data_IF_747448197781
#
_entry.id   IF_747448197781
#
_cell.length_a   1.000
_cell.length_b   1.000
_cell.length_c   1.000
_cell.angle_alpha   90.00
_cell.angle_beta   90.00
_cell.angle_gamma   90.00
#
_symmetry.space_group_name_H-M   'P 1'
#
loop_
_entity.id
_entity.type
_entity.pdbx_description
1 polymer ?
#
# COMPACT_ATOMS: atom_id res chain seq x y z
N UNK A 1 1.69 -17.18 20.77
CA UNK A 1 1.29 -17.92 21.82
C UNK A 1 1.57 -19.24 22.13
N UNK A 2 1.70 -20.36 20.86
CA UNK A 2 2.45 -21.35 20.67
C UNK A 2 3.61 -21.30 20.65
N UNK A 3 4.64 -20.60 20.41
CA UNK A 3 6.00 -20.19 20.13
C UNK A 3 6.40 -20.06 21.92
N UNK A 4 5.49 -19.63 22.60
CA UNK A 4 6.31 -19.23 23.71
C UNK A 4 5.99 -17.56 23.94
N UNK A 5 5.78 -16.89 22.90
CA UNK A 5 5.54 -15.67 22.58
C UNK A 5 4.32 -14.47 23.76
N UNK A 6 4.13 -13.85 23.94
CA UNK A 6 3.38 -12.75 24.29
C UNK A 6 3.10 -12.15 23.30
N UNK A 7 1.84 -12.48 22.81
CA UNK A 7 1.00 -11.01 21.71
C UNK A 7 0.05 -9.97 22.79
N UNK A 8 0.48 -9.06 22.19
CA UNK A 8 0.18 -7.57 22.36
C UNK A 8 -0.48 -7.37 21.07
N UNK A 9 -1.58 -6.68 21.07
CA UNK A 9 -2.40 -6.32 20.33
C UNK A 9 -2.98 -4.35 20.64
N UNK A 10 -2.77 -3.49 19.90
CA UNK A 10 -2.73 -2.34 19.77
C UNK A 10 -3.37 -1.58 18.77
N UNK A 11 -4.53 -1.36 18.66
CA UNK A 11 -5.79 -1.07 17.83
C UNK A 11 -6.74 0.08 18.30
N UNK A 12 -6.87 0.87 17.61
CA UNK A 12 -8.38 2.12 17.99
C UNK A 12 -9.54 1.48 17.90
N UNK A 13 -9.82 0.52 16.58
CA UNK A 13 -10.83 0.45 16.33
C UNK A 13 -11.55 -0.77 17.27
N UNK A 14 -12.60 -0.79 18.35
CA UNK A 14 -13.14 -2.32 19.24
C UNK A 14 -14.13 -2.67 18.33
N UNK A 15 -14.26 -2.71 16.98
CA UNK A 15 -15.14 -3.62 16.34
C UNK A 15 -14.69 -4.80 15.66
N UNK A 16 -13.31 -4.72 15.55
CA UNK A 16 -12.58 -6.12 14.52
C UNK A 16 -12.42 -7.22 15.52
N UNK A 17 -12.49 -8.06 15.16
CA UNK A 17 -11.77 -10.21 15.01
C UNK A 17 -10.22 -9.70 16.17
N UNK A 18 -9.46 -8.73 15.88
CA UNK A 18 -8.34 -8.55 16.47
C UNK A 18 -8.90 -8.08 17.75
N UNK A 19 -9.12 -6.90 18.16
CA UNK A 19 -9.64 -6.79 19.28
C UNK A 19 -10.43 -7.73 20.29
N UNK A 20 -10.64 -8.92 20.00
CA UNK A 20 -11.67 -9.36 20.54
C UNK A 20 -10.55 -9.86 22.01
N UNK A 21 -11.48 -10.20 22.88
CA UNK A 21 -10.61 -10.83 24.34
C UNK A 21 -9.33 -12.21 24.29
N UNK A 22 -10.12 -13.11 23.67
CA UNK A 22 -9.77 -14.30 23.33
C UNK A 22 -8.07 -14.55 22.36
N UNK A 23 -7.98 -13.05 21.48
CA UNK A 23 -7.39 -12.90 20.17
C UNK A 23 -5.70 -12.84 20.78
N UNK A 24 -5.42 -11.77 21.74
CA UNK A 24 -4.26 -11.51 22.22
C UNK A 24 -4.08 -11.69 23.63
N UNK A 25 -3.22 -11.87 24.35
CA UNK A 25 -2.66 -11.94 25.76
C UNK A 25 -2.61 -10.61 26.18
N UNK A 26 -2.54 -9.61 25.59
CA UNK A 26 -2.55 -8.00 26.09
C UNK A 26 -3.65 -7.42 24.85
N UNK A 27 -3.98 -6.30 25.14
CA UNK A 27 -4.95 -5.33 24.24
C UNK A 27 -5.09 -3.78 24.76
N UNK A 28 -4.28 -3.01 23.99
CA UNK A 28 -4.44 -1.60 24.54
C UNK A 28 -5.35 -1.04 23.19
N UNK A 29 -6.18 -0.30 23.45
CA UNK A 29 -7.27 0.66 23.10
C UNK A 29 -6.72 2.14 22.58
N UNK A 30 -5.39 2.35 22.16
CA UNK A 30 -4.87 3.80 22.10
C UNK A 30 -4.92 4.19 20.71
N UNK A 31 -5.04 5.61 20.52
CA UNK A 31 -3.98 6.05 18.70
C UNK A 31 -2.78 5.05 18.34
N UNK A 32 -3.32 5.03 17.01
CA UNK A 32 -2.39 4.77 16.14
C UNK A 32 -1.28 6.11 15.73
N UNK A 33 -0.50 6.32 16.60
CA UNK A 33 -0.21 7.39 16.51
C UNK A 33 1.74 7.14 17.38
N UNK A 34 2.53 7.65 16.55
CA UNK A 34 4.08 7.49 17.04
C UNK A 34 4.42 7.35 18.68
N UNK A 35 3.75 8.20 19.10
CA UNK A 35 3.96 8.79 20.78
C UNK A 35 3.26 7.51 21.08
N UNK A 36 1.46 7.27 20.98
CA UNK A 36 0.90 6.41 21.68
C UNK A 36 1.61 5.37 21.66
N UNK A 37 2.22 4.55 20.78
CA UNK A 37 2.26 3.36 19.98
C UNK A 37 4.15 3.24 20.79
N UNK A 38 4.91 4.09 21.17
CA UNK A 38 6.19 4.25 21.76
C UNK A 38 6.03 3.95 23.09
N UNK A 39 4.85 4.33 24.10
CA UNK A 39 4.42 4.54 25.60
C UNK A 39 4.37 3.07 25.70
N UNK A 40 3.59 2.37 24.68
CA UNK A 40 2.79 0.95 24.89
C UNK A 40 4.78 0.14 24.87
N UNK A 41 5.14 0.41 24.00
CA UNK A 41 6.92 -0.37 23.73
C UNK A 41 7.39 0.44 24.86
N UNK A 42 7.62 0.78 25.71
CA UNK A 42 8.18 1.22 26.66
C UNK A 42 7.69 0.76 28.06
N UNK A 43 6.77 0.50 28.42
CA UNK A 43 5.52 0.11 29.33
C UNK A 43 6.17 -1.70 28.86
N UNK A 44 6.04 -2.69 28.02
CA UNK A 44 5.38 -3.38 27.74
C UNK A 44 7.11 -4.36 26.96
N UNK A 45 8.19 -3.54 26.90
CA UNK A 45 9.66 -3.78 26.58
C UNK A 45 9.48 -5.27 25.34
N UNK A 46 8.67 -4.90 23.80
CA UNK A 46 8.36 -5.77 23.32
C UNK A 46 9.99 -6.57 22.54
N UNK A 47 9.84 -7.80 22.35
CA UNK A 47 10.71 -7.96 21.25
C UNK A 47 10.95 -7.31 19.80
N UNK A 48 9.97 -7.12 19.26
CA UNK A 48 9.54 -6.37 18.29
C UNK A 48 8.04 -6.21 17.96
N UNK A 49 8.17 -5.43 16.72
CA UNK A 49 6.62 -4.77 16.23
C UNK A 49 6.26 -5.13 15.04
N UNK A 50 5.00 -5.69 15.30
CA UNK A 50 4.64 -6.27 13.14
C UNK A 50 3.75 -5.28 12.93
N UNK A 51 3.95 -4.62 11.87
CA UNK A 51 3.19 -3.84 11.43
C UNK A 51 2.24 -3.68 9.94
N UNK A 52 2.56 -4.83 9.16
CA UNK A 52 2.32 -4.90 8.35
C UNK A 52 0.33 -5.94 8.37
N UNK A 53 0.20 -5.89 9.69
CA UNK A 53 -1.84 -6.37 9.99
C UNK A 53 -2.46 -4.90 9.78
N UNK A 54 -2.13 -4.27 10.35
CA UNK A 54 -3.09 -2.75 10.58
C UNK A 54 -3.08 -2.06 9.41
N UNK A 55 -3.20 -2.70 7.87
CA UNK A 55 -3.12 -1.45 6.99
C UNK A 55 -2.14 -0.26 7.41
N UNK A 56 -2.47 0.51 6.16
CA UNK A 56 -1.35 2.00 6.12
C UNK A 56 -1.33 2.63 7.24
N UNK A 57 -1.89 2.93 8.45
CA UNK A 57 -1.51 3.55 9.46
C UNK A 57 -0.64 2.58 10.03
N UNK A 58 -0.68 1.63 10.30
CA UNK A 58 0.57 0.95 10.89
C UNK A 58 1.68 0.56 10.48
N UNK A 59 1.36 0.45 9.05
CA UNK A 59 2.75 0.37 7.90
C UNK A 59 3.26 2.21 7.97
N UNK A 60 2.99 3.13 8.16
CA UNK A 60 3.13 4.70 8.25
C UNK A 60 4.14 4.91 9.80
N UNK A 61 4.23 3.57 10.59
CA UNK A 61 4.68 3.88 11.67
C UNK A 61 5.97 3.03 12.04
N UNK A 62 6.12 2.22 10.78
CA UNK A 62 7.55 1.93 10.77
C UNK A 62 8.92 1.88 10.67
N UNK A 63 8.84 3.55 9.76
CA UNK A 63 10.21 3.93 9.55
C UNK A 63 9.95 4.68 11.13
N UNK A 64 9.12 5.82 11.27
CA UNK A 64 9.80 6.15 12.86
C UNK A 64 9.90 5.42 14.03
N UNK A 65 9.40 4.54 13.69
CA UNK A 65 9.54 2.86 15.14
C UNK A 65 10.71 2.55 14.85
N UNK A 66 11.74 2.20 13.96
CA UNK A 66 12.89 2.05 13.51
C UNK A 66 13.64 2.96 14.01
N UNK A 67 13.78 4.22 13.77
CA UNK A 67 14.73 5.31 13.64
C UNK A 67 14.73 5.62 14.83
N UNK A 68 13.58 5.10 16.24
CA UNK A 68 13.89 4.98 17.36
C UNK A 68 14.39 3.91 18.07
N UNK A 69 14.80 3.00 17.22
CA UNK A 69 15.77 1.81 17.95
C UNK A 69 14.39 0.54 17.53
N UNK A 70 13.42 0.70 17.70
CA UNK A 70 12.42 -0.64 17.58
C UNK A 70 12.64 -1.47 16.57
N UNK A 71 12.90 -2.79 16.97
CA UNK A 71 12.88 -3.74 15.71
C UNK A 71 11.32 -3.84 15.75
N UNK A 72 11.34 -3.78 14.17
CA UNK A 72 10.53 -4.49 12.79
C UNK A 72 10.53 -6.04 12.79
N UNK A 73 9.47 -7.06 12.94
CA UNK A 73 9.45 -7.78 12.94
C UNK A 73 9.13 -8.16 11.08
N UNK A 74 9.09 -8.98 10.57
CA UNK A 74 8.79 -9.47 9.14
C UNK A 74 9.54 -8.87 8.27
N UNK A 75 8.58 -8.08 7.32
CA UNK A 75 9.01 -7.21 6.47
C UNK A 75 9.95 -5.89 7.08
N UNK A 76 10.94 -5.59 6.10
CA UNK A 76 11.99 -4.67 6.82
C UNK A 76 11.60 -3.11 6.46
N UNK A 77 11.71 -2.43 6.57
CA UNK A 77 11.47 -0.81 6.34
C UNK A 77 11.62 -0.68 4.98
N UNK A 78 13.05 -1.03 4.80
CA UNK A 78 13.22 -0.94 3.09
C UNK A 78 12.87 -1.41 2.19
N UNK A 79 12.29 -2.82 2.59
CA UNK A 79 11.34 -3.67 1.81
C UNK A 79 9.74 -3.24 1.42
N UNK A 80 9.61 -2.39 2.74
CA UNK A 80 8.14 -1.65 3.06
C UNK A 80 8.43 -0.47 2.02
N UNK A 81 9.51 -0.07 2.37
CA UNK A 81 9.30 1.26 1.02
C UNK A 81 9.35 1.04 -0.38
N UNK A 82 10.43 0.06 -0.88
CA UNK A 82 10.66 -0.58 -2.13
C UNK A 82 9.08 -1.06 -2.59
N UNK A 83 8.46 -1.62 -1.76
CA UNK A 83 7.02 -2.61 -2.37
C UNK A 83 6.12 -1.27 -2.39
N UNK A 84 5.94 -0.03 -1.56
CA UNK A 84 5.51 1.30 -1.80
C UNK A 84 5.46 2.27 -2.69
N UNK A 85 6.87 2.43 -3.24
CA UNK A 85 7.70 3.62 -3.97
C UNK A 85 6.76 2.21 -5.79
N UNK A 86 6.30 3.10 -6.35
CA UNK A 86 5.85 2.87 -7.89
C UNK A 86 7.41 2.16 -8.27
N UNK A 87 8.12 3.23 -8.55
CA UNK A 87 9.36 3.30 -9.48
C UNK A 87 10.57 2.25 -8.57
N UNK A 88 10.90 2.00 -7.69
CA UNK A 88 11.15 0.64 -6.90
C UNK A 88 10.71 -0.37 -7.10
N UNK A 89 9.26 -0.27 -7.30
CA UNK A 89 8.83 -1.48 -7.23
C UNK A 89 8.98 -2.18 -8.82
N UNK A 90 8.53 -1.14 -9.23
CA UNK A 90 9.09 -1.70 -10.72
C UNK A 90 10.17 -2.07 -11.14
N UNK A 91 10.92 -1.46 -10.89
CA UNK A 91 12.70 -2.10 -10.42
C UNK A 91 12.39 -3.34 -9.95
N UNK A 92 11.87 -3.98 -8.95
CA UNK A 92 11.98 -4.72 -8.25
C UNK A 92 11.13 -6.07 -9.34
N UNK A 93 10.34 -5.65 -9.80
CA UNK A 93 9.71 -6.22 -10.49
C UNK A 93 10.50 -7.08 -11.75
N UNK A 94 10.88 -5.72 -12.74
CA UNK A 94 12.00 -5.93 -13.88
C UNK A 94 13.17 -6.92 -13.13
N UNK A 95 14.11 -6.51 -12.36
CA UNK A 95 15.09 -7.50 -11.81
C UNK A 95 14.79 -8.70 -11.05
N UNK A 96 13.30 -8.92 -11.21
CA UNK A 96 12.76 -10.51 -10.98
C UNK A 96 12.48 -11.18 -12.14
N UNK A 97 12.32 -10.37 -13.53
CA UNK A 97 11.83 -10.78 -14.82
C UNK A 97 10.22 -11.00 -14.48
N UNK A 98 9.44 -10.48 -13.71
CA UNK A 98 8.04 -10.41 -13.21
C UNK A 98 7.50 -10.12 -14.04
N UNK A 99 6.44 -10.28 -15.06
CA UNK A 99 5.76 -9.36 -15.66
C UNK A 99 4.82 -8.38 -15.30
N UNK A 100 4.64 -7.31 -15.77
CA UNK A 100 3.82 -6.30 -15.51
C UNK A 100 2.86 -5.45 -16.11
N UNK A 101 1.99 -4.73 -16.55
CA UNK A 101 1.35 -4.58 -16.97
C UNK A 101 1.79 -3.16 -18.13
N UNK A 102 2.09 -2.93 -18.67
CA UNK A 102 2.67 -1.36 -19.37
C UNK A 102 1.60 -0.41 -18.88
N UNK A 103 2.14 0.77 -17.87
CA UNK A 103 1.67 1.83 -17.63
C UNK A 103 2.59 2.88 -17.39
N UNK A 104 2.21 3.93 -17.72
CA UNK A 104 2.78 5.47 -17.66
C UNK A 104 1.85 6.41 -16.56
N UNK A 105 2.54 7.22 -15.90
CA UNK A 105 2.40 8.61 -15.01
C UNK A 105 2.16 9.24 -16.51
N UNK A 106 0.72 10.59 -15.99
CA UNK A 106 0.87 11.29 -16.85
C UNK A 106 -0.16 12.30 -15.96
N UNK A 107 0.82 14.06 -15.70
CA UNK A 107 -0.05 15.14 -15.14
C UNK A 107 -0.22 15.71 -15.90
N UNK A 108 -1.03 15.69 -17.18
CA UNK A 108 -1.39 16.52 -18.07
C UNK A 108 -2.46 15.91 -19.53
N UNK A 109 -3.48 16.08 -19.79
CA UNK A 109 -4.32 15.49 -20.98
C UNK A 109 -3.21 15.10 -22.05
N UNK A 110 -2.47 15.91 -22.63
CA UNK A 110 -1.50 15.02 -23.73
C UNK A 110 -0.60 14.01 -22.96
N UNK A 111 0.33 14.16 -22.04
CA UNK A 111 1.34 13.38 -21.61
C UNK A 111 -0.07 11.54 -21.66
N UNK A 112 -1.14 11.70 -20.98
CA UNK A 112 -2.01 10.45 -20.78
C UNK A 112 -2.54 10.03 -22.35
N UNK A 113 -2.50 10.92 -23.30
CA UNK A 113 -2.87 10.54 -24.48
C UNK A 113 -2.16 9.53 -25.23
N UNK A 114 -0.60 10.20 -25.41
CA UNK A 114 0.27 9.69 -25.65
C UNK A 114 0.83 8.61 -25.12
N UNK A 115 0.62 8.91 -23.91
CA UNK A 115 0.60 7.24 -23.01
C UNK A 115 -0.52 6.10 -23.45
N UNK A 116 -1.60 6.66 -23.29
CA UNK A 116 -2.56 5.91 -23.97
C UNK A 116 -1.91 5.03 -25.87
N UNK A 117 -1.88 5.92 -26.17
CA UNK A 117 -1.65 5.41 -27.59
C UNK A 117 -0.32 4.38 -28.04
N UNK A 118 0.57 4.74 -26.69
CA UNK A 118 2.09 3.59 -26.69
C UNK A 118 1.37 2.69 -26.72
N UNK A 119 0.51 2.43 -25.42
CA UNK A 119 -0.11 1.22 -24.37
C UNK A 119 -1.21 0.70 -25.54
N UNK A 120 -2.03 0.84 -26.14
CA UNK A 120 -2.96 0.57 -26.47
C UNK A 120 -4.46 0.75 -25.82
N UNK A 121 -5.47 1.22 -26.52
CA UNK A 121 -6.82 0.71 -25.78
C UNK A 121 -7.39 -0.14 -25.62
N UNK A 122 -7.59 -1.02 -24.76
CA UNK A 122 -8.11 0.02 -23.24
C UNK A 122 -7.57 0.31 -22.56
N UNK A 123 -7.40 1.36 -22.14
CA UNK A 123 -6.54 1.45 -20.83
C UNK A 123 -7.28 1.53 -19.39
N UNK A 124 -6.71 1.17 -18.23
CA UNK A 124 -7.21 2.21 -17.14
C UNK A 124 -6.38 2.74 -16.70
N UNK A 125 -7.38 3.79 -16.08
CA UNK A 125 -7.10 5.36 -15.87
C UNK A 125 -7.42 5.64 -14.14
N UNK A 126 -6.57 6.05 -13.29
CA UNK A 126 -6.66 6.26 -11.44
C UNK A 126 -6.22 7.41 -11.89
N UNK A 127 -6.61 8.12 -10.69
CA UNK A 127 -5.28 9.10 -9.66
C UNK A 127 -4.39 8.33 -9.05
N UNK A 128 -3.21 9.15 -8.91
CA UNK A 128 -1.59 8.00 -8.27
C UNK A 128 -2.30 8.01 -6.69
N UNK A 129 -3.59 8.67 -5.63
CA UNK A 129 -3.86 9.16 -3.90
C UNK A 129 -5.16 9.15 -4.55
N UNK A 130 -6.01 7.95 -4.34
CA UNK A 130 -7.10 7.45 -4.10
C UNK A 130 -7.25 6.54 -3.48
N UNK A 131 -7.69 6.30 -2.24
CA UNK A 131 -8.19 5.31 -1.54
C UNK A 131 -9.60 4.71 -1.65
N UNK A 132 -9.62 3.42 -1.98
CA UNK A 132 -10.39 2.23 -2.41
C UNK A 132 -11.34 2.30 -3.71
N UNK A 133 -10.52 2.65 -5.15
CA UNK A 133 -11.04 2.29 -6.09
C UNK A 133 -12.49 3.48 -6.59
N UNK A 134 -12.69 4.78 -5.91
CA UNK A 134 -12.82 5.86 -6.36
C UNK A 134 -12.28 6.62 -7.58
N UNK A 135 -12.72 6.85 -8.65
CA UNK A 135 -12.10 7.53 -10.09
C UNK A 135 -11.45 6.77 -10.64
N UNK A 136 -11.20 5.46 -10.61
CA UNK A 136 -10.90 4.23 -11.63
C UNK A 136 -11.48 4.08 -12.33
N UNK A 137 -11.27 4.43 -13.69
CA UNK A 137 -12.43 4.26 -15.27
C UNK A 137 -11.46 3.31 -16.29
N UNK A 138 -12.29 2.74 -16.72
CA UNK A 138 -11.45 2.17 -17.70
C UNK A 138 -12.34 2.73 -19.19
N UNK A 139 -10.90 3.02 -20.02
CA UNK A 139 -11.29 4.00 -21.21
C UNK A 139 -10.82 2.92 -21.83
N UNK A 140 -11.76 3.19 -23.31
CA UNK A 140 -12.01 2.75 -24.57
C UNK A 140 -11.05 3.13 -25.85
N UNK A 141 -11.54 4.32 -25.42
CA UNK A 141 -10.69 5.23 -26.52
C UNK A 141 -10.38 6.79 -26.06
N UNK A 142 -9.82 7.69 -27.54
CA UNK A 142 -9.00 9.21 -26.46
C UNK A 142 -10.10 10.03 -26.32
N UNK A 143 -11.65 10.28 -26.88
CA UNK A 143 -12.32 10.90 -26.45
C UNK A 143 -12.54 10.80 -25.06
N UNK A 144 -12.94 9.64 -24.53
CA UNK A 144 -13.15 9.31 -22.83
C UNK A 144 -12.20 9.34 -22.36
N UNK A 145 -10.72 9.39 -22.50
CA UNK A 145 -9.72 9.38 -21.89
C UNK A 145 -9.56 10.94 -22.10
N UNK A 146 -9.55 11.80 -22.82
CA UNK A 146 -9.65 13.50 -22.44
C UNK A 146 -10.44 13.73 -21.77
N UNK A 147 -11.61 13.36 -21.46
CA UNK A 147 -13.24 13.51 -20.72
C UNK A 147 -13.08 13.34 -19.16
N UNK A 148 -11.76 12.02 -18.93
CA UNK A 148 -11.81 12.00 -17.65
C UNK A 148 -10.89 12.58 -17.07
N UNK A 149 -9.51 13.54 -17.82
CA UNK A 149 -8.36 13.65 -17.37
C UNK A 149 -9.09 15.09 -17.19
N UNK A 150 -9.44 15.85 -17.78
CA UNK A 150 -10.20 16.95 -17.72
C UNK A 150 -11.00 16.85 -16.09
N UNK A 151 -11.30 15.96 -15.45
CA UNK A 151 -12.45 15.80 -14.07
C UNK A 151 -10.87 15.36 -13.44
N UNK A 152 -10.16 14.26 -13.64
CA UNK A 152 -9.51 13.99 -12.77
C UNK A 152 -8.19 14.72 -12.57
N UNK A 153 -8.06 15.73 -13.35
CA UNK A 153 -6.70 17.30 -13.17
C UNK A 153 -7.28 18.02 -12.24
N UNK A 154 -8.49 18.32 -12.42
CA UNK A 154 -9.25 19.36 -11.44
C UNK A 154 -9.48 18.68 -9.96
N UNK A 155 -9.61 17.34 -9.70
CA UNK A 155 -10.19 17.41 -8.68
C UNK A 155 -8.71 17.23 -7.87
N UNK A 156 -6.93 16.74 -8.47
CA UNK A 156 -6.07 16.88 -7.91
C UNK A 156 -4.71 16.86 -9.13
N UNK A 157 -5.03 18.62 -8.68
CA UNK A 157 -3.76 19.21 -9.84
C UNK A 157 -2.45 18.77 -9.44
N UNK A 158 -2.33 18.74 -8.70
CA UNK A 158 -0.36 18.09 -8.11
C UNK A 158 -0.75 16.85 -8.01
N UNK A 159 -0.86 15.98 -8.45
CA UNK A 159 -1.16 14.36 -8.69
C UNK A 159 -0.86 13.61 -9.75
N UNK A 160 -0.02 12.80 -10.34
CA UNK A 160 -0.22 12.34 -11.47
C UNK A 160 -1.23 11.50 -11.48
N UNK A 161 -1.89 11.10 -12.91
CA UNK A 161 -3.08 10.41 -13.50
C UNK A 161 -1.78 8.39 -13.72
N UNK A 162 -2.51 7.72 -13.36
CA UNK A 162 -1.74 6.23 -14.07
C UNK A 162 -2.70 6.00 -14.81
N UNK A 163 -2.35 5.48 -16.17
CA UNK A 163 -2.78 5.02 -17.22
C UNK A 163 -1.83 4.03 -17.61
N UNK A 164 -2.34 2.63 -17.20
CA UNK A 164 -2.05 1.31 -17.12
C UNK A 164 -2.92 0.26 -18.37
N UNK A 165 -2.43 -0.66 -19.24
CA UNK A 165 -2.99 -0.96 -20.12
C UNK A 165 -4.03 -2.20 -19.12
N UNK A 166 -5.38 -2.15 -19.75
CA UNK A 166 -6.59 -2.70 -19.32
C UNK A 166 -6.33 -4.74 -19.65
N UNK A 167 -6.11 -5.11 -18.83
CA UNK A 167 -5.57 -6.77 -19.22
C UNK A 167 -6.79 -7.55 -18.73
N UNK A 168 -7.85 -8.27 -19.83
CA UNK A 168 -8.78 -9.05 -19.34
C UNK A 168 -8.50 -10.54 -19.07
N UNK A 169 -8.57 -10.93 -17.79
CA UNK A 169 -7.90 -12.05 -17.64
C UNK A 169 -8.82 -12.43 -16.29
N UNK A 170 -8.54 -14.05 -15.49
CA UNK A 170 -8.37 -14.55 -14.38
C UNK A 170 -7.96 -13.32 -13.49
N UNK A 171 -8.92 -13.18 -12.45
CA UNK A 171 -7.83 -12.25 -11.04
C UNK A 171 -7.35 -13.30 -9.83
N UNK A 172 -6.73 -13.67 -9.44
CA UNK A 172 -5.48 -13.88 -8.74
C UNK A 172 -5.58 -13.24 -7.42
N UNK A 173 -5.74 -13.70 -6.25
CA UNK A 173 -4.33 -13.09 -5.25
C UNK A 173 -3.59 -13.90 -4.73
N UNK A 174 -2.66 -13.47 -4.29
CA UNK A 174 -1.52 -14.81 -3.54
C UNK A 174 -1.05 -13.45 -2.74
N UNK A 175 -1.34 -14.55 -0.88
CA UNK A 175 -0.44 -13.98 0.22
C UNK A 175 0.57 -14.99 0.27
N UNK A 176 1.92 -14.66 0.63
CA UNK A 176 3.23 -15.44 1.08
C UNK A 176 3.77 -15.02 2.41
N UNK A 177 4.36 -15.94 3.16
CA UNK A 177 4.99 -15.47 3.61
C UNK A 177 6.60 -16.28 4.32
N UNK A 178 7.47 -15.55 3.63
CA UNK A 178 8.63 -16.69 3.51
C UNK A 178 9.38 -16.00 5.10
N UNK A 179 10.50 -17.60 5.54
CA UNK A 179 11.09 -17.38 6.30
C UNK A 179 12.69 -16.38 6.03
N UNK A 180 12.97 -16.59 4.20
CA UNK A 180 14.14 -15.61 3.93
C UNK A 180 14.91 -16.79 3.47
N UNK A 181 14.84 -17.88 3.48
CA UNK A 181 15.69 -19.11 2.29
C UNK A 181 14.89 -19.75 1.12
#
# INVERSE_FOLDING_TARGET
>A
QAAGYEAIIMNSNPETVSTDFSVSDKLYFEPLTFEDVMNVIDLEQPKGVIVQFGGQTAINLAEPLAKAGVTILGTQVADLDRAEDRDLFEQALKDLDIPQPPGQTATNEEEAVLAARKIGFPVLVRPSYVLGGRAMEIVENEDDLRSYMRTAVKASPDHPVLVDSYIVGQECEVDAISDGQ
#
